data_IF_021570540449
#
_entry.id   IF_021570540449
#
_cell.length_a   1.000
_cell.length_b   1.000
_cell.length_c   1.000
_cell.angle_alpha   90.00
_cell.angle_beta   90.00
_cell.angle_gamma   90.00
#
_symmetry.space_group_name_H-M   'P 1'
#
loop_
_entity.id
_entity.type
_entity.pdbx_description
1 polymer ?
#
# COMPACT_ATOMS: atom_id res chain seq x y z
N UNK A 1 -13.80 -37.17 11.40
CA UNK A 1 -14.29 -36.64 11.14
C UNK A 1 -13.89 -34.92 10.40
N UNK A 2 -13.35 -34.54 9.75
CA UNK A 2 -12.90 -33.08 9.36
C UNK A 2 -13.71 -32.02 9.06
N UNK A 3 -13.95 -31.46 10.20
CA UNK A 3 -14.73 -30.69 10.16
C UNK A 3 -14.22 -29.31 8.64
N UNK A 4 -14.94 -29.58 7.70
CA UNK A 4 -14.51 -28.24 6.88
C UNK A 4 -14.65 -26.78 7.22
N UNK A 5 -13.82 -26.06 7.55
CA UNK A 5 -14.38 -25.01 7.88
C UNK A 5 -14.33 -24.08 6.47
N UNK A 6 -15.71 -23.41 6.57
CA UNK A 6 -15.99 -22.91 6.13
C UNK A 6 -15.50 -21.41 5.66
N UNK A 7 -15.15 -20.69 4.40
CA UNK A 7 -13.95 -19.46 4.51
C UNK A 7 -14.77 -18.28 5.14
N UNK A 8 -14.34 -18.54 6.58
CA UNK A 8 -14.80 -16.95 7.42
C UNK A 8 -13.99 -15.72 6.86
N UNK A 9 -14.66 -14.50 5.64
CA UNK A 9 -14.19 -13.86 5.62
C UNK A 9 -12.46 -13.73 4.84
N UNK A 10 -12.41 -13.75 3.74
CA UNK A 10 -11.28 -12.90 2.77
C UNK A 10 -11.21 -11.74 3.55
N UNK A 11 -9.92 -11.90 4.01
CA UNK A 11 -8.87 -10.44 3.78
C UNK A 11 -9.08 -9.98 2.56
N UNK A 12 -8.96 -8.59 3.12
CA UNK A 12 -8.80 -8.09 1.73
C UNK A 12 -7.12 -7.35 0.72
N UNK A 13 -6.56 -8.26 1.39
CA UNK A 13 -5.16 -8.64 0.82
C UNK A 13 -4.66 -10.28 0.44
N UNK A 14 -5.88 -11.19 0.71
CA UNK A 14 -5.21 -12.72 0.75
C UNK A 14 -5.25 -13.28 -0.38
N UNK A 15 -5.28 -12.50 -1.52
CA UNK A 15 -5.29 -12.48 -2.50
C UNK A 15 -4.47 -11.97 -3.57
N UNK A 16 -3.49 -11.44 -2.87
CA UNK A 16 -2.84 -10.04 -3.51
C UNK A 16 -1.55 -11.01 -3.81
N UNK A 17 -0.89 -11.69 -2.88
CA UNK A 17 0.03 -12.67 -3.33
C UNK A 17 0.36 -13.55 -4.50
N UNK A 18 -0.35 -14.24 -4.35
CA UNK A 18 -0.56 -15.69 -5.72
C UNK A 18 -1.57 -15.46 -6.54
N UNK A 19 -2.57 -14.00 -6.52
CA UNK A 19 -3.82 -13.91 -7.14
C UNK A 19 -4.79 -15.22 -6.37
N UNK A 20 -4.29 -15.88 -5.59
CA UNK A 20 -5.07 -17.02 -4.53
C UNK A 20 -5.13 -16.92 -3.49
N UNK A 21 -6.65 -17.06 -2.24
CA UNK A 21 -6.03 -16.82 -1.24
C UNK A 21 -5.40 -17.92 -0.45
N UNK A 22 -4.42 -16.64 0.36
CA UNK A 22 -3.48 -17.54 1.44
C UNK A 22 -4.00 -17.12 3.13
N UNK A 23 -3.63 -17.83 3.34
CA UNK A 23 -3.86 -17.76 5.02
C UNK A 23 -2.89 -18.57 5.75
N UNK A 24 -2.62 -17.57 6.67
CA UNK A 24 -1.26 -18.32 7.38
C UNK A 24 -2.11 -18.90 9.00
N UNK A 25 -1.74 -20.13 9.27
CA UNK A 25 -2.03 -20.94 10.01
C UNK A 25 -0.98 -21.25 11.53
N UNK A 26 -1.03 -20.63 12.36
CA UNK A 26 -0.60 -21.33 13.91
C UNK A 26 -1.44 -21.94 14.40
N UNK A 27 -0.10 -23.45 14.63
CA UNK A 27 -0.97 -24.23 15.44
C UNK A 27 -0.37 -24.09 17.26
N UNK A 28 -1.44 -23.62 17.87
CA UNK A 28 -1.88 -23.51 18.91
C UNK A 28 -1.37 -24.71 19.56
N UNK A 29 -0.33 -24.91 20.87
CA UNK A 29 -0.37 -25.97 21.84
C UNK A 29 -0.59 -25.47 23.29
N UNK A 30 -0.72 -26.34 23.75
CA UNK A 30 -1.43 -25.98 25.26
C UNK A 30 0.05 -25.81 25.91
N UNK A 31 0.19 -24.68 26.85
CA UNK A 31 -0.73 -23.94 27.59
C UNK A 31 -1.38 -22.87 26.74
N UNK A 32 -0.67 -22.67 25.59
CA UNK A 32 -1.01 -21.30 24.79
C UNK A 32 -2.57 -21.19 24.04
N UNK A 33 -2.71 -22.50 23.90
CA UNK A 33 -4.68 -22.17 23.93
C UNK A 33 -5.36 -21.94 24.73
N UNK A 34 -5.37 -21.63 26.00
CA UNK A 34 -5.84 -21.21 27.03
C UNK A 34 -6.19 -19.69 26.64
N UNK A 35 -5.26 -19.24 26.07
CA UNK A 35 -4.68 -18.11 26.03
C UNK A 35 -5.30 -16.73 24.43
N UNK A 36 -4.84 -17.46 23.73
CA UNK A 36 -5.34 -17.03 22.45
C UNK A 36 -6.00 -17.96 21.43
N UNK A 37 -6.88 -16.93 21.37
CA UNK A 37 -8.44 -17.52 20.35
C UNK A 37 -7.93 -17.68 18.87
N UNK A 38 -8.45 -18.35 17.88
CA UNK A 38 -8.93 -18.26 16.48
C UNK A 38 -8.70 -16.92 16.47
N UNK A 39 -9.84 -16.11 16.45
CA UNK A 39 -9.54 -14.60 16.37
C UNK A 39 -8.87 -13.83 16.03
N UNK A 40 -7.80 -14.06 17.52
CA UNK A 40 -6.73 -13.47 17.18
C UNK A 40 -6.04 -13.90 16.38
N UNK A 41 -5.95 -15.29 15.78
CA UNK A 41 -4.71 -15.80 14.65
C UNK A 41 -5.21 -15.30 13.37
N UNK A 42 -6.90 -15.15 13.03
CA UNK A 42 -7.47 -14.69 12.02
C UNK A 42 -6.56 -12.71 12.18
N UNK A 43 -6.33 -12.31 13.28
CA UNK A 43 -6.06 -10.71 13.09
C UNK A 43 -4.55 -11.21 12.29
N UNK A 44 -3.39 -12.10 13.21
CA UNK A 44 -2.39 -12.39 12.35
C UNK A 44 -2.24 -12.28 11.46
N UNK A 45 -3.12 -14.08 10.39
CA UNK A 45 -3.08 -13.78 9.31
C UNK A 45 -3.41 -12.66 8.27
N UNK A 46 -4.47 -11.85 8.90
CA UNK A 46 -5.04 -10.62 7.83
C UNK A 46 -3.69 -9.48 8.13
N UNK A 47 -3.44 -8.91 9.16
CA UNK A 47 -2.06 -8.19 9.16
C UNK A 47 -0.42 -9.12 8.06
N UNK A 48 -0.51 -9.96 8.06
CA UNK A 48 0.40 -11.19 7.47
C UNK A 48 0.18 -10.95 6.07
N UNK A 49 -1.21 -11.15 5.69
CA UNK A 49 -1.38 -10.52 4.08
C UNK A 49 -1.33 -9.31 3.49
N UNK A 50 -1.37 -8.32 4.46
CA UNK A 50 -1.31 -6.53 3.88
C UNK A 50 0.59 -7.08 3.83
N UNK A 51 1.56 -7.36 4.82
CA UNK A 51 2.26 -6.88 4.77
C UNK A 51 3.43 -7.80 3.67
N UNK A 52 2.37 -8.87 3.34
CA UNK A 52 3.02 -9.99 2.06
C UNK A 52 2.66 -9.16 0.77
N UNK A 53 1.88 -8.53 1.20
CA UNK A 53 1.27 -7.91 -0.40
C UNK A 53 2.34 -6.42 -0.63
N UNK A 54 2.20 -5.79 0.52
CA UNK A 54 3.17 -4.67 -0.21
C UNK A 54 4.27 -5.31 0.01
N UNK A 55 4.99 -5.95 0.79
CA UNK A 55 6.48 -6.27 0.31
C UNK A 55 6.85 -7.30 -0.80
N UNK A 56 5.64 -7.77 -1.59
CA UNK A 56 6.05 -8.35 -2.61
C UNK A 56 6.07 -7.14 -3.90
N UNK A 57 5.00 -6.59 -3.50
CA UNK A 57 4.49 -5.02 -4.37
C UNK A 57 6.22 -4.15 -4.49
N UNK A 58 6.56 -3.86 -3.56
CA UNK A 58 7.91 -3.30 -3.16
C UNK A 58 9.39 -3.71 -3.64
N UNK A 59 8.72 -5.44 -4.11
CA UNK A 59 9.97 -6.29 -4.33
C UNK A 59 9.91 -6.40 -6.04
N UNK A 60 8.98 -6.22 -6.57
CA UNK A 60 8.39 -6.52 -7.72
C UNK A 60 8.91 -4.93 -8.52
N UNK A 61 8.38 -3.44 -7.55
CA UNK A 61 8.41 -2.31 -8.31
C UNK A 61 10.47 -2.03 -8.52
N UNK A 62 11.20 -3.15 -7.33
CA UNK A 62 12.23 -2.50 -7.49
C UNK A 62 13.29 -3.37 -8.57
N UNK A 63 12.24 -4.45 -8.61
CA UNK A 63 12.85 -5.36 -10.04
C UNK A 63 12.42 -4.75 -11.60
N UNK A 64 11.43 -3.83 -11.56
CA UNK A 64 11.19 -3.43 -12.27
C UNK A 64 12.03 -2.14 -13.10
N UNK A 65 12.03 -1.38 -11.77
CA UNK A 65 13.80 -0.18 -11.87
C UNK A 65 14.83 -0.77 -12.07
N UNK A 66 15.66 -1.81 -11.86
CA UNK A 66 16.67 -2.84 -12.42
C UNK A 66 16.25 -2.93 -14.20
N UNK A 67 15.31 -3.51 -14.09
CA UNK A 67 14.86 -3.62 -15.68
C UNK A 67 15.13 -2.21 -16.70
N UNK A 68 14.08 -1.24 -16.72
CA UNK A 68 14.20 0.03 -16.78
C UNK A 68 15.81 0.50 -16.81
N UNK A 69 16.26 0.36 -15.70
CA UNK A 69 17.67 0.46 -15.86
C UNK A 69 18.64 -0.16 -16.79
N UNK A 70 19.00 -1.40 -17.16
CA UNK A 70 19.54 -1.53 -17.66
C UNK A 70 18.94 -1.84 -19.21
N UNK A 71 17.69 -1.79 -19.92
CA UNK A 71 17.09 -1.45 -21.23
C UNK A 71 17.58 -0.20 -21.47
N UNK A 72 17.74 0.66 -20.91
CA UNK A 72 18.28 2.21 -20.95
C UNK A 72 19.69 2.53 -21.46
N UNK A 73 20.75 1.28 -20.02
CA UNK A 73 22.13 1.69 -20.61
C UNK A 73 21.90 0.73 -21.83
N UNK A 74 21.49 -0.67 -22.24
CA UNK A 74 21.04 -1.49 -22.97
C UNK A 74 21.44 -0.07 -24.44
N UNK A 75 20.59 0.48 -24.46
CA UNK A 75 19.82 1.36 -25.55
C UNK A 75 20.87 2.40 -25.76
N UNK A 76 21.03 3.41 -24.61
CA UNK A 76 22.49 4.18 -24.66
C UNK A 76 24.12 3.89 -25.65
N UNK A 77 24.04 2.65 -25.39
CA UNK A 77 25.54 2.14 -26.28
C UNK A 77 25.03 2.23 -27.87
N UNK A 78 23.93 2.53 -28.22
CA UNK A 78 23.42 2.63 -29.69
C UNK A 78 23.09 3.63 -29.99
N UNK A 79 22.64 4.26 -29.35
CA UNK A 79 21.77 6.09 -28.98
C UNK A 79 22.77 6.71 -28.72
N UNK A 80 23.44 6.69 -27.87
CA UNK A 80 24.60 8.09 -27.36
C UNK A 80 23.29 9.03 -26.33
N UNK A 81 23.05 10.06 -26.45
CA UNK A 81 22.51 10.79 -25.59
C UNK A 81 20.65 11.00 -26.09
N UNK A 82 20.50 10.52 -27.28
CA UNK A 82 18.91 10.44 -27.76
C UNK A 82 18.89 9.37 -27.51
N UNK A 83 17.31 8.86 -27.62
CA UNK A 83 16.37 7.84 -27.06
C UNK A 83 16.25 7.09 -28.57
N UNK A 84 17.11 7.27 -29.47
CA UNK A 84 16.60 6.56 -30.66
C UNK A 84 15.23 6.76 -31.59
N UNK A 85 15.14 6.51 -32.78
CA UNK A 85 14.33 6.53 -33.19
C UNK A 85 14.32 7.65 -34.55
N UNK A 86 13.38 7.82 -35.26
CA UNK A 86 13.76 8.87 -35.89
C UNK A 86 13.56 10.13 -35.77
N UNK A 87 13.59 11.15 -36.38
CA UNK A 87 13.21 12.69 -36.16
C UNK A 87 11.78 12.73 -35.64
N UNK A 88 10.74 11.71 -36.38
CA UNK A 88 9.74 12.60 -36.17
C UNK A 88 8.91 12.04 -34.72
N UNK A 89 9.58 10.93 -34.24
CA UNK A 89 9.04 10.20 -33.27
C UNK A 89 10.14 10.53 -31.74
N UNK A 90 11.34 11.30 -32.43
CA UNK A 90 12.22 11.35 -30.81
C UNK A 90 11.73 12.04 -29.59
N UNK A 91 10.84 12.93 -30.03
CA UNK A 91 10.37 13.95 -28.50
C UNK A 91 9.50 12.95 -28.24
N UNK A 92 8.46 12.19 -28.86
CA UNK A 92 7.29 11.02 -28.03
C UNK A 92 7.95 10.50 -27.81
N UNK A 93 9.36 9.78 -27.63
CA UNK A 93 10.19 8.46 -27.16
C UNK A 93 10.87 9.15 -25.85
N UNK A 94 11.12 10.31 -26.18
CA UNK A 94 11.67 11.27 -24.82
C UNK A 94 10.74 11.38 -23.34
N UNK A 95 9.58 11.75 -24.03
CA UNK A 95 8.19 12.37 -23.21
C UNK A 95 8.26 10.88 -22.35
N UNK A 96 7.81 9.79 -23.06
CA UNK A 96 7.19 8.23 -22.67
C UNK A 96 8.55 7.87 -21.58
N UNK A 97 10.00 8.12 -21.94
CA UNK A 97 10.94 7.46 -21.22
C UNK A 97 10.32 8.35 -19.96
N UNK A 98 10.90 9.74 -19.95
CA UNK A 98 10.32 10.23 -18.49
C UNK A 98 9.36 10.24 -17.99
N UNK A 99 8.45 10.02 -18.34
CA UNK A 99 6.80 9.86 -17.85
C UNK A 99 7.22 8.04 -17.18
N UNK A 100 7.01 7.00 -17.77
CA UNK A 100 7.74 5.92 -17.19
C UNK A 100 8.50 5.40 -16.29
N UNK A 101 9.53 6.76 -15.47
CA UNK A 101 10.45 6.89 -14.87
C UNK A 101 9.62 7.50 -13.63
N UNK A 102 9.00 8.51 -14.39
CA UNK A 102 8.51 9.18 -13.03
C UNK A 102 7.04 8.26 -12.42
N UNK A 103 6.34 7.39 -13.08
CA UNK A 103 5.71 6.23 -12.51
C UNK A 103 6.50 5.74 -11.71
N UNK A 104 7.81 4.38 -12.19
CA UNK A 104 8.33 3.50 -11.11
C UNK A 104 9.02 4.60 -10.20
N UNK A 105 9.19 5.86 -10.28
CA UNK A 105 10.32 6.54 -8.90
C UNK A 105 8.52 6.60 -7.83
N UNK A 106 7.51 7.67 -7.98
CA UNK A 106 6.64 7.59 -7.45
C UNK A 106 5.92 6.55 -6.85
N UNK A 107 5.52 5.07 -7.28
CA UNK A 107 5.17 3.70 -6.41
C UNK A 107 6.62 4.00 -5.85
N UNK A 108 8.11 3.40 -6.32
CA UNK A 108 9.02 3.34 -5.09
C UNK A 108 8.92 4.03 -4.18
N UNK A 109 8.50 5.37 -4.43
CA UNK A 109 9.04 6.55 -2.77
C UNK A 109 7.64 5.81 -1.98
N UNK A 110 6.40 6.31 -2.53
CA UNK A 110 5.33 5.35 -2.19
C UNK A 110 5.44 4.29 -1.01
N UNK A 111 5.60 3.18 -1.29
CA UNK A 111 5.89 2.35 -1.02
C UNK A 111 7.12 1.84 -0.17
N UNK A 112 7.90 2.51 -0.28
CA UNK A 112 9.43 3.10 0.53
C UNK A 112 8.75 3.47 1.89
N UNK A 113 7.99 4.61 1.78
CA UNK A 113 7.61 5.26 2.71
C UNK A 113 6.32 4.94 3.40
N UNK A 114 5.38 4.09 2.61
CA UNK A 114 4.35 3.21 3.57
C UNK A 114 5.12 2.06 4.42
N UNK A 115 5.56 1.47 3.58
CA UNK A 115 6.53 0.06 4.21
C UNK A 115 7.48 0.73 5.56
N UNK A 116 8.15 1.59 5.38
CA UNK A 116 9.14 1.92 6.81
C UNK A 116 8.11 2.42 7.87
N UNK A 117 7.16 3.39 7.81
CA UNK A 117 5.81 3.46 8.42
C UNK A 117 5.57 2.55 9.17
N UNK A 118 4.75 1.06 8.10
CA UNK A 118 4.42 0.17 8.76
C UNK A 118 5.25 -0.81 9.64
N UNK A 119 6.73 -0.91 9.25
CA UNK A 119 7.79 -1.17 10.01
C UNK A 119 7.72 -1.04 11.44
N UNK A 120 8.26 0.13 10.99
CA UNK A 120 8.99 1.04 12.35
C UNK A 120 8.45 1.88 13.34
N UNK A 121 7.15 2.58 12.51
CA UNK A 121 6.31 3.43 13.21
C UNK A 121 5.29 2.41 14.17
N UNK A 122 5.05 1.31 13.71
CA UNK A 122 3.81 0.62 14.13
C UNK A 122 4.20 -0.70 14.29
N UNK A 123 4.77 -1.48 13.83
CA UNK A 123 5.20 -2.93 14.28
C UNK A 123 6.01 -3.09 15.28
N UNK A 124 7.08 -2.04 15.24
CA UNK A 124 8.41 -1.87 16.28
C UNK A 124 8.10 -1.43 17.45
N UNK A 125 7.27 -0.53 17.69
CA UNK A 125 6.49 0.20 18.48
C UNK A 125 5.39 -0.38 19.45
N UNK A 126 4.73 -0.96 18.49
CA UNK A 126 3.66 -1.74 19.07
C UNK A 126 4.22 -2.93 20.07
N UNK A 127 5.24 -3.53 19.16
CA UNK A 127 5.78 -4.88 19.79
C UNK A 127 6.40 -4.09 21.08
N UNK A 128 7.47 -3.22 20.65
CA UNK A 128 8.57 -2.82 21.89
C UNK A 128 7.38 -2.69 23.09
N UNK A 129 6.32 -2.11 23.10
CA UNK A 129 5.49 -1.50 24.05
C UNK A 129 4.86 -2.63 24.26
N UNK A 130 4.60 -3.93 24.05
CA UNK A 130 4.45 -5.31 24.21
C UNK A 130 5.25 -5.73 25.19
N UNK A 131 6.18 -5.88 24.81
CA UNK A 131 7.80 -6.30 25.55
C UNK A 131 7.55 -6.13 27.12
N UNK A 132 7.66 -4.62 26.98
CA UNK A 132 7.84 -3.66 28.08
C UNK A 132 6.72 -4.14 29.25
N UNK A 133 5.09 -3.99 28.72
CA UNK A 133 4.38 -4.27 29.62
C UNK A 133 4.45 -5.58 30.05
N UNK A 134 4.61 -6.34 29.65
CA UNK A 134 5.00 -8.31 30.11
C UNK A 134 6.66 -7.90 31.02
N UNK A 135 7.46 -7.64 30.66
CA UNK A 135 8.19 -7.27 31.27
C UNK A 135 8.32 -6.30 32.62
N UNK A 136 7.35 -5.28 32.76
CA UNK A 136 7.40 -4.42 33.70
C UNK A 136 7.47 -5.15 34.94
N UNK A 137 8.10 -4.95 36.18
CA UNK A 137 8.42 -5.13 37.40
C UNK A 137 7.10 -4.97 38.17
N UNK A 138 6.93 -5.96 38.67
CA UNK A 138 5.72 -6.69 39.59
C UNK A 138 6.13 -6.86 40.72
N UNK A 139 5.78 -6.35 41.94
CA UNK A 139 5.79 -7.01 43.58
C UNK A 139 5.33 -7.91 43.16
N UNK A 140 6.11 -8.85 44.25
CA UNK A 140 6.12 -10.25 44.38
C UNK A 140 4.64 -11.51 44.69
N UNK A 141 4.03 -9.93 44.85
CA UNK A 141 2.66 -10.63 45.34
C UNK A 141 1.33 -10.57 44.09
N UNK A 142 1.90 -9.73 42.87
CA UNK A 142 0.90 -9.28 41.79
C UNK A 142 1.73 -9.82 40.75
N UNK A 143 1.43 -11.10 40.36
CA UNK A 143 1.44 -11.88 39.19
C UNK A 143 0.68 -11.81 38.26
N UNK A 144 1.16 -11.29 37.07
CA UNK A 144 0.22 -11.22 35.81
C UNK A 144 -1.44 -12.01 35.78
N UNK A 145 -2.27 -11.60 35.69
CA UNK A 145 -3.33 -12.87 35.67
C UNK A 145 -3.71 -13.03 34.02
N UNK A 146 -4.43 -14.08 34.18
CA UNK A 146 -4.79 -14.11 32.47
C UNK A 146 -5.50 -13.39 32.13
N UNK A 147 -6.18 -13.10 32.55
CA UNK A 147 -7.30 -11.60 32.56
C UNK A 147 -6.57 -10.54 31.78
N UNK A 148 -5.65 -9.71 32.50
CA UNK A 148 -4.49 -8.80 31.82
C UNK A 148 -4.12 -9.06 31.19
N UNK A 149 -3.28 -10.65 30.82
CA UNK A 149 -2.50 -11.04 29.78
C UNK A 149 -3.25 -10.64 28.65
N UNK A 150 -4.57 -11.28 28.73
CA UNK A 150 -5.32 -11.05 27.34
C UNK A 150 -5.67 -9.81 27.00
N UNK A 151 -6.08 -9.00 27.81
CA UNK A 151 -6.21 -7.72 27.50
C UNK A 151 -5.00 -6.90 26.97
N UNK A 152 -3.98 -7.30 27.81
CA UNK A 152 -2.69 -6.51 27.23
C UNK A 152 -2.57 -7.59 25.31
N UNK A 153 -3.04 -8.60 24.82
CA UNK A 153 -2.66 -8.89 23.76
C UNK A 153 -3.74 -8.35 22.79
N UNK A 154 -5.13 -8.22 23.17
CA UNK A 154 -6.28 -7.93 22.70
C UNK A 154 -5.79 -6.64 22.11
N UNK A 155 -5.33 -5.81 23.09
CA UNK A 155 -5.25 -4.34 23.13
C UNK A 155 -3.85 -4.06 21.99
N UNK A 156 -2.90 -4.67 22.07
CA UNK A 156 -1.73 -4.70 21.47
C UNK A 156 -2.12 -5.13 19.51
N UNK A 157 -2.82 -6.11 19.12
CA UNK A 157 -3.70 -6.37 18.24
C UNK A 157 -4.56 -5.66 17.73
N UNK A 158 -5.34 -5.12 18.14
CA UNK A 158 -5.95 -3.87 17.71
C UNK A 158 -5.26 -2.96 17.55
N UNK A 159 -4.00 -1.75 18.24
CA UNK A 159 -3.31 -1.26 18.03
C UNK A 159 -2.21 -1.54 16.58
N UNK A 160 -2.25 -3.16 16.36
CA UNK A 160 -1.71 -3.02 15.42
C UNK A 160 -2.01 -3.47 14.00
N UNK A 161 -3.67 -3.44 14.37
CA UNK A 161 -4.35 -3.51 13.08
C UNK A 161 -4.75 -1.94 12.42
N UNK A 162 -4.96 -1.11 13.31
CA UNK A 162 -4.98 0.53 13.09
C UNK A 162 -4.05 0.74 12.95
N UNK A 163 -2.60 0.68 13.34
CA UNK A 163 -1.52 0.86 12.85
C UNK A 163 -1.29 0.70 11.21
N UNK A 164 -1.42 -0.23 11.16
CA UNK A 164 -1.52 -0.81 9.53
C UNK A 164 -2.50 -0.59 8.67
N UNK A 165 -3.47 0.32 9.18
CA UNK A 165 -4.45 1.18 8.43
C UNK A 165 -5.34 0.34 7.66
N UNK A 166 -5.69 -0.89 8.81
CA UNK A 166 -6.56 -1.86 8.37
C UNK A 166 -7.96 -1.91 8.66
N UNK A 167 -8.18 -0.99 10.03
CA UNK A 167 -9.43 -0.65 10.37
C UNK A 167 -10.48 0.25 9.90
N UNK A 168 -9.65 1.18 8.90
CA UNK A 168 -10.14 2.28 8.10
C UNK A 168 -10.50 1.23 6.58
N UNK A 169 -11.83 0.71 5.95
CA UNK A 169 -11.80 -0.21 4.82
C UNK A 169 -11.74 1.21 3.38
N UNK A 170 -12.21 2.27 3.66
CA UNK A 170 -11.13 3.35 2.40
C UNK A 170 -10.47 3.53 2.40
N UNK A 171 -9.00 3.34 3.55
CA UNK A 171 -7.68 3.50 3.85
C UNK A 171 -7.03 2.52 2.53
N UNK A 172 -7.43 1.46 3.50
CA UNK A 172 -7.14 -0.23 3.34
C UNK A 172 -7.63 -0.67 1.73
N UNK A 173 -8.63 -0.12 1.31
CA UNK A 173 -9.26 -0.19 -0.34
C UNK A 173 -8.30 0.77 -1.07
N UNK A 174 -8.25 1.96 -0.71
CA UNK A 174 -7.34 2.78 -1.73
C UNK A 174 -5.59 2.20 -2.00
N UNK A 175 -5.70 2.02 -0.83
CA UNK A 175 -3.91 0.96 -0.58
C UNK A 175 -3.96 0.02 -1.65
N UNK A 176 -4.72 -0.84 -1.59
CA UNK A 176 -5.18 -1.77 -2.27
C UNK A 176 -4.97 -2.04 -3.85
N UNK A 177 -5.87 -0.67 -4.21
CA UNK A 177 -5.82 -0.14 -5.59
C UNK A 177 -4.75 0.20 -6.06
N UNK A 178 -3.62 1.00 -5.10
CA UNK A 178 -2.44 1.43 -5.11
C UNK A 178 -1.37 0.61 -5.55
N UNK A 179 -1.63 -0.77 -5.27
CA UNK A 179 -0.72 -1.95 -5.29
C UNK A 179 -1.26 -2.97 -6.71
N UNK A 180 -2.53 -2.47 -7.23
CA UNK A 180 -2.81 -3.55 -7.69
C UNK A 180 -2.49 -2.76 -9.14
N UNK A 181 -2.35 -0.84 -9.12
CA UNK A 181 -1.80 -0.26 -10.12
C UNK A 181 -0.01 -0.74 -10.32
N UNK A 182 0.59 -0.95 -9.50
CA UNK A 182 1.72 -1.07 -9.13
C UNK A 182 1.88 -2.03 -9.70
N UNK A 183 0.95 -3.57 -9.29
CA UNK A 183 1.42 -4.65 -10.21
C UNK A 183 1.53 -4.63 -11.67
N UNK A 184 -0.24 -3.76 -11.90
CA UNK A 184 -0.24 -4.05 -13.65
C UNK A 184 0.90 -2.94 -14.40
N UNK A 185 1.23 -1.98 -13.45
CA UNK A 185 2.72 -1.41 -14.32
C UNK A 185 3.72 -2.21 -14.69
N UNK A 186 4.41 -2.77 -13.48
CA UNK A 186 5.25 -3.77 -13.73
C UNK A 186 5.23 -4.74 -14.80
N UNK A 187 3.73 -5.97 -14.76
CA UNK A 187 3.70 -6.69 -15.66
C UNK A 187 3.90 -6.25 -17.20
N UNK A 188 3.37 -5.14 -17.22
CA UNK A 188 3.52 -4.39 -18.81
C UNK A 188 4.66 -4.05 -19.04
N UNK A 189 5.30 -3.56 -18.05
CA UNK A 189 7.30 -3.46 -18.47
C UNK A 189 7.81 -5.05 -18.58
N UNK A 190 7.47 -5.60 -18.09
CA UNK A 190 8.25 -7.44 -18.32
C UNK A 190 7.35 -7.60 -19.89
N UNK A 191 6.29 -7.80 -19.87
CA UNK A 191 5.55 -7.52 -20.87
C UNK A 191 6.05 -7.34 -22.44
N UNK A 192 6.86 -5.93 -21.78
CA UNK A 192 8.04 -5.17 -23.17
C UNK A 192 9.32 -5.47 -22.82
N UNK A 193 9.68 -6.50 -22.58
CA UNK A 193 10.93 -7.04 -22.60
C UNK A 193 11.83 -6.08 -21.48
N UNK A 194 11.38 -5.77 -20.43
CA UNK A 194 11.92 -4.51 -19.48
C UNK A 194 12.39 -3.24 -19.77
N UNK A 195 11.23 -2.29 -21.00
CA UNK A 195 11.14 -1.81 -21.10
C UNK A 195 10.17 -0.66 -21.59
N UNK A 196 9.87 0.37 -21.00
CA UNK A 196 8.57 1.09 -21.77
C UNK A 196 8.42 1.34 -23.19
N UNK A 197 10.05 1.96 -23.60
CA UNK A 197 10.12 1.83 -25.02
C UNK A 197 10.67 0.71 -25.83
N UNK A 198 9.40 0.75 -26.98
CA UNK A 198 9.13 0.27 -28.15
C UNK A 198 11.41 -0.09 -28.95
N UNK A 199 11.56 -1.06 -28.90
CA UNK A 199 12.89 -1.89 -29.57
C UNK A 199 12.87 -0.84 -31.04
N UNK A 200 13.93 -0.02 -31.37
CA UNK A 200 14.83 0.50 -32.30
C UNK A 200 14.16 0.01 -33.90
N UNK A 201 14.13 -1.68 -33.62
CA UNK A 201 13.99 -2.45 -34.48
C UNK A 201 13.20 -3.28 -34.83
N UNK A 202 11.70 -2.85 -34.43
CA UNK A 202 10.29 -3.12 -34.44
C UNK A 202 9.65 -2.12 -35.52
N UNK A 203 10.34 -1.06 -35.17
CA UNK A 203 9.24 0.02 -35.78
C UNK A 203 10.14 0.09 -37.57
N UNK A 204 9.01 0.04 -38.45
CA UNK A 204 9.50 -0.12 -40.11
C UNK A 204 10.20 -0.77 -40.50
N UNK A 205 9.26 -2.05 -39.64
CA UNK A 205 9.96 -3.71 -40.63
C UNK A 205 9.50 -4.10 -42.20
N UNK A 206 10.05 -3.15 -42.95
CA UNK A 206 9.75 -3.14 -44.58
C UNK A 206 8.95 -4.43 -45.34
N UNK A 207 7.66 -4.34 -44.46
CA UNK A 207 6.28 -4.77 -45.60
C UNK A 207 5.07 -4.48 -45.01
N UNK A 208 4.98 -3.49 -44.61
CA UNK A 208 3.93 -3.04 -43.79
C UNK A 208 3.19 -1.31 -43.62
N UNK A 209 2.19 -0.58 -44.04
CA UNK A 209 2.01 0.81 -43.74
C UNK A 209 1.71 1.52 -42.17
N UNK A 210 2.32 0.57 -41.47
CA UNK A 210 2.33 1.16 -39.57
C UNK A 210 3.24 2.89 -40.22
N UNK A 211 2.84 3.28 -39.21
CA UNK A 211 2.93 4.75 -39.00
C UNK A 211 4.54 5.01 -38.22
N UNK A 212 5.47 5.53 -39.12
CA UNK A 212 6.32 5.61 -37.88
C UNK A 212 6.17 6.62 -36.07
N UNK A 213 6.35 5.73 -35.40
CA UNK A 213 6.22 6.13 -33.95
C UNK A 213 4.69 5.54 -33.16
N UNK A 214 4.11 5.02 -33.78
CA UNK A 214 2.81 4.18 -33.55
C UNK A 214 2.78 3.52 -32.46
N UNK A 215 4.17 2.67 -32.75
CA UNK A 215 4.09 1.84 -31.05
C UNK A 215 4.38 2.35 -29.82
N UNK A 216 4.79 3.28 -29.75
CA UNK A 216 5.47 4.63 -29.24
C UNK A 216 3.91 5.57 -28.63
N UNK A 217 3.10 5.71 -29.66
CA UNK A 217 1.70 6.42 -29.21
C UNK A 217 0.87 5.48 -28.36
N UNK A 218 0.85 4.07 -28.94
CA UNK A 218 0.10 3.11 -28.53
C UNK A 218 0.50 3.32 -27.05
N UNK A 219 1.85 2.97 -26.99
CA UNK A 219 2.39 2.70 -25.38
C UNK A 219 2.25 3.89 -24.39
N UNK A 220 2.00 4.72 -24.85
CA UNK A 220 2.33 6.31 -24.58
C UNK A 220 1.24 6.09 -23.91
N UNK A 221 -0.42 5.94 -24.42
CA UNK A 221 -1.80 6.12 -24.10
C UNK A 221 -2.09 5.17 -22.46
N UNK A 222 -1.02 4.01 -22.40
CA UNK A 222 -1.40 3.00 -21.53
C UNK A 222 -0.40 3.76 -20.21
N UNK A 223 0.51 4.01 -20.59
CA UNK A 223 1.70 4.23 -19.28
C UNK A 223 1.18 5.94 -18.71
N UNK A 224 0.51 6.74 -19.57
CA UNK A 224 0.10 7.84 -19.12
C UNK A 224 -0.99 7.76 -18.39
N UNK A 225 -2.24 7.04 -18.62
CA UNK A 225 -3.26 6.60 -17.86
C UNK A 225 -2.95 5.95 -16.31
N UNK A 226 -1.94 5.09 -16.82
CA UNK A 226 -1.42 4.97 -15.21
C UNK A 226 -0.81 5.95 -14.33
N UNK A 227 -0.04 6.57 -14.89
CA UNK A 227 0.52 7.45 -14.31
C UNK A 227 -0.91 8.45 -13.72
N UNK A 228 -1.93 8.83 -14.40
CA UNK A 228 -3.13 9.70 -13.84
C UNK A 228 -3.75 8.75 -12.94
N UNK A 229 -3.85 7.95 -12.97
CA UNK A 229 -4.30 6.71 -11.88
C UNK A 229 -3.93 6.82 -11.13
N UNK A 230 -2.44 6.46 -10.64
CA UNK A 230 -1.58 6.25 -9.86
C UNK A 230 -1.81 7.64 -8.76
N UNK A 231 -1.78 8.62 -9.71
CA UNK A 231 -1.48 9.92 -8.89
C UNK A 231 -2.92 10.10 -8.02
N UNK A 232 -4.16 9.99 -8.99
CA UNK A 232 -5.05 9.95 -8.47
C UNK A 232 -5.36 9.60 -6.95
N UNK A 233 -4.98 7.93 -7.01
CA UNK A 233 -5.10 7.32 -5.39
C UNK A 233 -4.13 7.71 -4.60
N UNK A 234 -2.44 8.36 -5.07
CA UNK A 234 -2.14 8.78 -3.93
C UNK A 234 -2.28 9.86 -3.48
N UNK A 235 -3.07 10.80 -4.22
CA UNK A 235 -3.57 12.14 -3.67
C UNK A 235 -5.28 11.87 -2.94
N UNK A 236 -5.50 10.83 -3.56
CA UNK A 236 -7.13 10.24 -2.38
C UNK A 236 -6.83 9.53 -0.90
N UNK A 237 -5.42 8.66 -1.49
CA UNK A 237 -4.78 8.56 -0.24
C UNK A 237 -4.89 9.56 1.11
N UNK A 238 -3.99 10.33 0.48
CA UNK A 238 -3.48 11.56 1.88
C UNK A 238 -4.69 12.15 1.92
N UNK A 239 -5.73 12.45 1.00
CA UNK A 239 -7.06 13.19 1.59
C UNK A 239 -7.70 12.40 3.19
N UNK A 240 -7.93 11.07 2.37
CA UNK A 240 -8.33 10.18 3.61
C UNK A 240 -7.76 9.92 4.52
N UNK A 241 -6.41 9.80 4.63
CA UNK A 241 -5.38 10.13 5.68
C UNK A 241 -5.79 11.06 6.77
N UNK A 242 -5.72 12.37 5.77
CA UNK A 242 -5.92 13.64 6.46
C UNK A 242 -7.21 13.60 7.20
N UNK A 243 -8.95 13.33 6.04
CA UNK A 243 -9.69 13.42 7.05
C UNK A 243 -9.87 12.64 8.24
N UNK A 244 -9.31 11.13 8.40
CA UNK A 244 -8.98 10.39 9.34
C UNK A 244 -8.47 10.96 10.78
N UNK A 245 -7.83 11.98 10.25
CA UNK A 245 -7.13 12.36 11.92
C UNK A 245 -7.76 14.02 12.10
N UNK A 246 -8.67 14.64 11.40
CA UNK A 246 -9.65 15.76 11.66
C UNK A 246 -10.97 15.66 12.53
N UNK A 247 -11.26 13.78 12.00
CA UNK A 247 -12.69 13.97 13.05
C UNK A 247 -12.11 13.33 14.42
N UNK A 248 -13.00 13.90 15.39
CA UNK A 248 -12.70 13.44 16.57
C UNK A 248 -13.64 11.78 16.93
N UNK A 249 -12.38 11.34 17.35
CA UNK A 249 -13.07 9.53 17.09
C UNK A 249 -14.16 9.30 18.17
N UNK A 250 -15.95 9.50 17.72
CA UNK A 250 -16.42 9.02 18.74
C UNK A 250 -16.22 7.71 19.66
N UNK A 251 -16.17 7.72 20.74
CA UNK A 251 -15.89 6.80 22.10
C UNK A 251 -17.94 6.30 21.67
N UNK A 252 -18.79 6.66 20.27
CA UNK A 252 -19.74 6.22 20.68
C UNK A 252 -20.18 4.96 19.59
N UNK A 253 -19.63 4.40 19.78
CA UNK A 253 -20.21 2.96 19.39
C UNK A 253 -21.30 3.02 18.38
N UNK A 254 -21.02 3.53 17.14
CA UNK A 254 -22.27 3.33 16.43
C UNK A 254 -22.80 1.96 15.49
N UNK A 255 -23.47 1.24 16.10
CA UNK A 255 -24.15 -0.38 15.67
C UNK A 255 -25.08 -0.33 14.50
N UNK A 256 -24.57 0.50 13.87
CA UNK A 256 -25.02 0.63 12.21
C UNK A 256 -23.89 0.34 10.91
N UNK A 257 -22.72 -0.26 11.65
CA UNK A 257 -22.15 -0.60 10.17
C UNK A 257 -21.75 -1.99 9.98
N UNK A 258 -22.69 -2.87 10.58
CA UNK A 258 -22.87 -4.18 10.74
C UNK A 258 -23.26 -4.78 9.68
N UNK A 259 -22.38 -5.72 8.34
CA UNK A 259 -22.35 -5.84 7.08
C UNK A 259 -20.72 -6.86 7.26
N UNK A 260 -19.94 -6.58 8.18
CA UNK A 260 -18.50 -7.42 8.14
C UNK A 260 -17.92 -7.61 9.40
N UNK A 261 -18.81 -7.59 10.51
CA UNK A 261 -18.60 -7.78 11.93
C UNK A 261 -18.95 -9.17 11.86
N UNK A 262 -19.09 -10.04 11.75
CA UNK A 262 -18.90 -12.04 12.18
C UNK A 262 -18.02 -12.76 13.23
N UNK A 263 -17.51 -11.66 13.67
CA UNK A 263 -16.39 -12.52 14.71
C UNK A 263 -15.95 -11.11 15.54
N UNK A 264 -16.76 -10.38 16.33
CA UNK A 264 -16.54 -9.86 17.74
C UNK A 264 -17.52 -9.16 18.16
N UNK A 265 -18.60 -10.32 18.65
CA UNK A 265 -19.82 -10.06 19.54
C UNK A 265 -19.30 -10.97 21.09
N UNK A 266 -18.14 -11.05 21.60
CA UNK A 266 -18.02 -11.38 22.83
C UNK A 266 -16.97 -9.87 23.62
N UNK A 267 -17.69 -8.55 23.05
CA UNK A 267 -16.76 -7.79 23.95
C UNK A 267 -17.76 -6.58 24.39
N UNK A 268 -18.81 -7.02 25.21
CA UNK A 268 -19.77 -6.31 25.80
C UNK A 268 -20.45 -6.95 27.07
N UNK A 269 -20.07 -7.39 28.51
CA UNK A 269 -20.30 -7.40 29.90
C UNK A 269 -19.35 -7.59 30.47
N UNK A 270 -19.57 -7.11 31.87
CA UNK A 270 -18.78 -6.91 33.01
C UNK A 270 -17.35 -6.34 32.93
N UNK A 271 -17.33 -5.13 33.49
CA UNK A 271 -16.39 -4.40 34.41
C UNK A 271 -16.67 -2.64 34.82
N UNK A 272 -17.84 -2.69 35.25
CA UNK A 272 -16.98 -1.27 35.62
C UNK A 272 -16.58 -1.09 36.96
N UNK A 273 -15.54 -0.89 36.83
CA UNK A 273 -14.39 -0.65 38.21
C UNK A 273 -13.13 -0.55 37.45
N UNK A 274 -12.76 1.18 37.02
CA UNK A 274 -11.67 1.03 37.15
C UNK A 274 -11.23 3.05 36.67
N UNK A 275 -11.63 3.25 37.54
CA UNK A 275 -11.11 5.02 37.29
C UNK A 275 -10.36 5.90 37.28
N UNK A 276 -9.02 5.29 36.87
CA UNK A 276 -7.59 5.31 36.83
C UNK A 276 -7.00 5.56 34.98
N UNK A 277 -8.19 4.74 34.38
CA UNK A 277 -8.09 4.77 32.59
C UNK A 277 -8.15 5.77 31.90
N UNK A 278 -8.60 6.87 32.25
CA UNK A 278 -9.12 8.23 31.47
C UNK A 278 -7.85 8.60 30.97
N UNK A 279 -6.44 8.93 31.68
CA UNK A 279 -5.18 9.20 31.82
C UNK A 279 -4.44 8.53 30.50
N UNK A 280 -4.70 6.86 30.67
CA UNK A 280 -4.02 6.24 29.86
C UNK A 280 -5.22 6.19 28.01
N UNK A 281 -5.96 6.20 27.98
CA UNK A 281 -6.45 6.29 26.81
C UNK A 281 -6.26 7.64 26.09
N UNK A 282 -6.00 9.06 26.95
CA UNK A 282 -5.77 9.69 26.35
C UNK A 282 -4.33 9.95 25.13
N UNK A 283 -3.68 9.05 26.39
CA UNK A 283 -2.17 8.83 26.02
C UNK A 283 -2.04 8.10 24.91
N UNK A 284 -2.53 6.76 24.53
CA UNK A 284 -2.82 6.06 23.53
C UNK A 284 -3.54 6.28 22.36
N UNK A 285 -4.63 7.13 22.58
CA UNK A 285 -5.24 7.78 21.63
C UNK A 285 -4.09 8.98 20.43
N UNK A 286 -3.54 9.61 21.86
CA UNK A 286 -2.47 10.79 20.81
C UNK A 286 -1.21 10.17 20.33
N UNK A 287 -1.02 8.76 20.86
CA UNK A 287 0.19 8.19 20.21
C UNK A 287 -0.18 7.32 18.84
N UNK A 288 -1.40 7.17 18.80
CA UNK A 288 -1.94 6.50 17.67
C UNK A 288 -2.04 7.72 16.16
N UNK A 289 -2.43 9.44 16.94
CA UNK A 289 -2.47 9.96 16.18
C UNK A 289 -1.01 10.27 15.81
N UNK A 290 -0.26 10.34 16.29
CA UNK A 290 1.40 10.83 16.15
C UNK A 290 1.95 9.88 15.29
N UNK A 291 1.80 8.62 15.37
CA UNK A 291 2.20 8.42 13.58
C UNK A 291 1.96 7.82 12.59
N UNK A 292 0.76 8.22 12.41
CA UNK A 292 -0.24 9.14 11.72
C UNK A 292 0.37 10.34 11.05
N UNK A 293 0.35 11.31 11.61
CA UNK A 293 0.49 12.38 11.39
C UNK A 293 2.25 12.69 10.94
N UNK A 294 3.03 11.27 11.60
CA UNK A 294 4.56 11.63 10.82
C UNK A 294 4.66 10.71 9.48
N UNK A 295 3.29 9.73 9.35
CA UNK A 295 2.92 9.17 8.10
C UNK A 295 2.83 10.43 6.65
N UNK A 296 1.89 11.61 7.25
CA UNK A 296 1.52 12.65 6.58
C UNK A 296 2.45 13.19 6.29
N UNK A 297 3.72 13.44 7.06
CA UNK A 297 4.36 14.43 6.89
C UNK A 297 5.06 13.67 5.88
N UNK A 298 6.09 12.44 6.09
CA UNK A 298 6.82 11.85 5.27
C UNK A 298 6.45 11.54 3.67
N UNK A 299 4.60 11.70 3.95
CA UNK A 299 4.13 11.49 1.97
C UNK A 299 4.03 13.29 1.88
N UNK A 300 3.79 14.10 2.94
CA UNK A 300 3.83 15.26 1.88
C UNK A 300 5.08 16.68 1.84
N UNK A 301 5.86 15.48 2.53
CA UNK A 301 7.40 16.03 2.64
C UNK A 301 8.25 17.60 1.67
N UNK A 302 7.74 17.02 0.23
CA UNK A 302 7.75 17.93 -0.56
C UNK A 302 6.77 18.95 -0.97
N UNK A 303 5.18 18.66 -0.54
CA UNK A 303 4.23 19.41 -0.88
C UNK A 303 3.44 18.95 -2.16
N UNK A 304 4.00 17.91 -2.39
CA UNK A 304 3.61 17.77 -3.91
C UNK A 304 2.43 16.63 -3.83
N UNK A 305 2.23 16.26 -3.07
CA UNK A 305 0.42 15.87 -2.72
C UNK A 305 -0.80 17.21 -1.91
N UNK A 306 -0.03 18.25 -1.43
CA UNK A 306 -0.88 19.05 -0.72
C UNK A 306 -1.36 20.27 -1.70
N UNK A 307 -0.62 20.15 -2.74
CA UNK A 307 -0.58 21.71 -3.56
C UNK A 307 -1.56 20.94 -4.75
N UNK A 308 -2.70 21.81 -5.13
CA UNK A 308 -3.43 21.43 -6.21
C UNK A 308 -2.42 21.96 -7.04
N UNK A 309 -2.05 20.84 -8.00
CA UNK A 309 -1.51 20.90 -9.41
C UNK A 309 -1.95 22.12 -10.41
N UNK A 310 -1.64 23.13 -10.46
CA UNK A 310 -1.77 23.97 -11.64
C UNK A 310 -2.23 23.46 -12.59
N UNK A 311 -3.23 23.27 -13.19
CA UNK A 311 -3.85 22.44 -13.93
C UNK A 311 -3.45 22.41 -15.27
N UNK A 312 -2.31 21.35 -15.81
CA UNK A 312 -2.51 21.20 -17.39
C UNK A 312 -4.02 20.54 -17.76
N UNK A 313 -4.85 21.06 -17.19
CA UNK A 313 -6.19 21.20 -17.80
C UNK A 313 -6.64 21.82 -18.71
N UNK A 314 -6.40 21.67 -20.51
CA UNK A 314 -7.51 22.70 -21.21
C UNK A 314 -6.21 23.28 -22.08
N UNK A 315 -5.33 23.02 -23.02
CA UNK A 315 -4.27 23.35 -23.62
C UNK A 315 -3.66 22.63 -25.01
N UNK A 316 -3.18 20.91 -24.63
CA UNK A 316 -1.86 20.10 -25.20
C UNK A 316 -2.84 19.29 -25.77
N UNK A 317 -4.52 18.92 -25.31
CA UNK A 317 -4.29 17.47 -26.21
C UNK A 317 -4.67 18.05 -27.70
N UNK A 318 -5.03 18.99 -27.92
CA UNK A 318 -5.35 19.61 -28.94
C UNK A 318 -3.91 19.91 -30.26
N UNK A 319 -3.37 20.28 -29.16
CA UNK A 319 -2.19 21.33 -30.01
C UNK A 319 -0.93 19.76 -30.76
N UNK A 320 -0.66 19.30 -29.70
CA UNK A 320 0.18 17.82 -30.13
C UNK A 320 -0.27 17.27 -31.08
N UNK A 321 -1.71 16.96 -32.21
CA UNK A 321 -1.97 16.63 -32.75
C UNK A 321 -2.29 17.61 -34.44
N UNK A 322 -2.07 18.91 -34.21
CA UNK A 322 -1.95 19.86 -34.69
C UNK A 322 -0.94 19.81 -35.44
N UNK A 323 0.46 19.40 -34.96
CA UNK A 323 1.77 19.43 -35.68
C UNK A 323 2.15 17.99 -36.60
N UNK A 324 1.32 17.41 -36.61
CA UNK A 324 1.90 16.07 -37.50
C UNK A 324 0.48 16.28 -38.63
N UNK A 325 0.26 16.92 -39.22
CA UNK A 325 -0.90 17.34 -40.26
C UNK A 325 -0.56 17.81 -41.19
N UNK A 326 0.72 18.23 -41.72
CA UNK A 326 1.86 18.93 -42.66
C UNK A 326 2.63 17.78 -43.18
#
# INVERSE_FOLDING_TARGET
>A
MIREATPQGTSLFDSHLLGTTLSLTYNLSWPLDLFLDRADLTIYSSVFSFLAALRKTHTDVQACWTSLSNAQRARRRWTGFSEGGTAEDQDARAKMLRCGWGVVRDMSWFLDTVLSYVMMDVVDTEFAKLKELLAAPRSAASHLDFSSLRMIHTNYLARLLDGCLLTNIALAGILRQILDICERFVALVERWSGDVLPALLFEGSLDGGEQVGAMVKERWKVVAEIDENLRSQLEAFYEALTQSMSQPFSTTVDASKSAYIGASMVLNQTTAHNFSRTRGAESELGQSRRHVERLLLRLDFNGELSKPRKGVRGGVENDILAGLGR
#
